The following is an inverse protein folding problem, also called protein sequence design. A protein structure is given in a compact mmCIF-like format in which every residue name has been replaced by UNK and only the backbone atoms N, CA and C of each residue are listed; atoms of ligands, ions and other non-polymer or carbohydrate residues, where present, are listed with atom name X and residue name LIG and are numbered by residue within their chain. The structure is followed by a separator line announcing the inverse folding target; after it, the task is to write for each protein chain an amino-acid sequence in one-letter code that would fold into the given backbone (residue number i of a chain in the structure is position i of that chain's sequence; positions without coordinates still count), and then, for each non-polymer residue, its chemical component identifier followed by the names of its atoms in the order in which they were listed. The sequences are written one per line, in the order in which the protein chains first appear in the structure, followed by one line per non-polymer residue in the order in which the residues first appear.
data_IF_636489714126
#
_entry.id   IF_636489714126
#
_cell.length_a   1.000
_cell.length_b   1.000
_cell.length_c   1.000
_cell.angle_alpha   90.00
_cell.angle_beta   90.00
_cell.angle_gamma   90.00
#
_symmetry.space_group_name_H-M   'P 1'
#
loop_
_entity.id
_entity.type
_entity.pdbx_description
1 polymer ?
#
# COMPACT_ATOMS: atom_id res chain seq x y z
N UNK A 1 34.61 16.65 3.33
CA UNK A 1 33.74 16.92 2.61
C UNK A 1 32.74 17.77 3.85
N UNK A 2 32.02 19.04 3.02
CA UNK A 2 31.07 19.69 4.20
C UNK A 2 29.87 18.88 3.85
N UNK A 3 29.38 19.16 5.10
CA UNK A 3 28.09 18.03 5.02
C UNK A 3 26.73 18.20 4.36
N UNK A 4 26.78 19.61 3.84
CA UNK A 4 25.85 20.09 3.12
C UNK A 4 24.98 19.36 1.88
N UNK A 5 23.53 19.06 2.17
CA UNK A 5 23.35 18.41 0.74
C UNK A 5 22.84 19.14 -0.35
N UNK A 6 23.82 19.21 -1.30
CA UNK A 6 23.30 20.23 -2.87
C UNK A 6 22.28 20.21 -3.26
N UNK A 7 21.30 19.06 -3.41
CA UNK A 7 20.18 18.89 -3.37
C UNK A 7 18.93 19.42 -2.38
N UNK A 8 19.24 19.60 -1.45
CA UNK A 8 18.19 20.02 -0.68
C UNK A 8 16.86 20.04 -0.80
N UNK A 9 16.96 21.60 -1.42
CA UNK A 9 15.74 22.05 -2.21
C UNK A 9 15.13 20.96 -2.75
N UNK A 10 15.68 20.34 -3.65
CA UNK A 10 14.80 19.35 -5.13
C UNK A 10 14.40 18.25 -3.81
N UNK A 11 15.06 17.68 -3.15
CA UNK A 11 14.52 16.51 -2.26
C UNK A 11 13.09 17.01 -1.75
N UNK A 12 13.39 18.08 -1.06
CA UNK A 12 12.23 18.99 -0.02
C UNK A 12 11.18 18.88 -1.08
N UNK A 13 10.80 19.20 -2.40
CA UNK A 13 10.16 19.59 -3.15
C UNK A 13 9.40 18.51 -4.08
N UNK A 14 10.34 17.14 -3.41
CA UNK A 14 10.44 15.99 -4.88
C UNK A 14 9.05 15.36 -3.27
N UNK A 15 9.42 15.27 -2.11
CA UNK A 15 9.17 14.51 -1.30
C UNK A 15 7.66 15.50 -0.80
N UNK A 16 7.91 16.87 -0.97
CA UNK A 16 6.39 17.50 -0.76
C UNK A 16 5.43 17.00 -2.03
N UNK A 17 5.85 16.55 -3.42
CA UNK A 17 5.12 15.77 -4.40
C UNK A 17 4.77 14.49 -4.41
N UNK A 18 5.52 13.83 -3.64
CA UNK A 18 5.16 12.34 -3.20
C UNK A 18 4.08 12.26 -2.19
N UNK A 19 4.01 13.44 -0.92
CA UNK A 19 3.11 13.48 -0.07
C UNK A 19 1.89 14.19 -0.90
N UNK A 20 1.68 14.86 -1.67
CA UNK A 20 0.39 15.65 -2.33
C UNK A 20 -0.27 14.44 -2.93
N UNK A 21 1.14 14.22 -3.75
CA UNK A 21 0.32 12.48 -4.57
C UNK A 21 -0.54 11.80 -3.75
N UNK A 22 0.32 11.24 -2.51
CA UNK A 22 -0.30 10.23 -1.96
C UNK A 22 -2.00 11.03 -1.47
N UNK A 23 -1.81 11.99 -0.95
CA UNK A 23 -2.94 12.69 -0.43
C UNK A 23 -4.20 12.61 -1.25
N UNK A 24 -3.95 12.68 -2.56
CA UNK A 24 -5.67 13.17 -3.38
C UNK A 24 -5.08 12.01 -4.58
N UNK A 25 -4.66 10.97 -4.86
CA UNK A 25 -4.74 9.95 -5.49
C UNK A 25 -4.72 8.82 -4.40
N UNK A 26 -3.59 8.20 -3.74
CA UNK A 26 -3.66 7.04 -3.17
C UNK A 26 -4.72 6.56 -1.90
N UNK A 27 -4.57 7.81 -1.26
CA UNK A 27 -5.32 8.20 -0.15
C UNK A 27 -7.10 7.60 -0.85
N UNK A 28 -7.19 8.11 -1.86
CA UNK A 28 -8.43 8.28 -2.37
C UNK A 28 -8.61 6.35 -2.75
N UNK A 29 -7.52 5.89 -3.49
CA UNK A 29 -7.83 4.41 -3.94
C UNK A 29 -8.10 3.73 -2.41
N UNK A 30 -7.52 3.55 -1.53
CA UNK A 30 -7.92 3.32 0.13
C UNK A 30 -8.97 3.38 0.49
N UNK A 31 -9.15 4.60 0.39
CA UNK A 31 -11.06 5.10 0.75
C UNK A 31 -11.89 3.98 0.03
N UNK A 32 -11.94 3.92 -1.07
CA UNK A 32 -12.93 3.42 -2.10
C UNK A 32 -12.68 1.95 -1.65
N UNK A 33 -11.61 1.33 -1.66
CA UNK A 33 -11.39 0.19 -0.96
C UNK A 33 -11.92 -0.69 -0.09
N UNK A 34 -11.20 0.44 1.12
CA UNK A 34 -12.15 0.20 1.93
C UNK A 34 -13.99 0.87 2.39
N UNK A 35 -14.34 1.67 1.43
CA UNK A 35 -16.17 1.35 1.51
C UNK A 35 -16.43 0.43 0.41
N UNK A 36 -15.78 -0.06 -0.40
CA UNK A 36 -15.93 -1.38 -1.30
C UNK A 36 -16.02 -2.39 -0.61
N UNK A 37 -15.12 -2.56 0.40
CA UNK A 37 -14.76 -4.08 1.25
C UNK A 37 -16.14 -3.83 2.41
N UNK A 38 -16.43 -2.79 3.25
CA UNK A 38 -17.58 -2.27 4.22
C UNK A 38 -18.56 -3.08 3.58
N UNK A 39 -19.12 -2.44 2.48
CA UNK A 39 -20.01 -2.76 1.43
C UNK A 39 -20.02 -4.66 1.15
N UNK A 40 -19.45 -5.00 0.77
CA UNK A 40 -19.13 -6.49 0.71
C UNK A 40 -19.36 -7.12 1.42
N UNK A 41 -18.99 -6.89 2.56
CA UNK A 41 -19.07 -7.41 4.47
C UNK A 41 -20.47 -7.13 4.66
N UNK A 42 -21.22 -6.19 4.77
CA UNK A 42 -22.95 -5.73 4.85
C UNK A 42 -23.68 -6.53 3.64
N UNK A 43 -22.73 -6.79 2.09
CA UNK A 43 -23.90 -7.90 1.61
C UNK A 43 -23.81 -9.33 2.25
N UNK A 44 -22.76 -9.71 2.97
CA UNK A 44 -22.16 -11.09 2.87
C UNK A 44 -23.18 -11.04 4.38
N UNK A 45 -22.71 -10.14 5.24
CA UNK A 45 -23.89 -10.53 6.79
C UNK A 45 -24.89 -10.35 6.41
N UNK A 46 -25.45 -9.71 4.99
CA UNK A 46 -27.04 -9.64 4.90
C UNK A 46 -27.31 -11.01 4.23
N UNK A 47 -27.09 -11.67 3.43
CA UNK A 47 -27.35 -13.05 2.93
C UNK A 47 -27.10 -14.01 4.09
N UNK A 48 -25.99 -14.17 4.70
CA UNK A 48 -26.03 -15.02 5.98
C UNK A 48 -27.10 -14.68 7.33
N UNK A 49 -27.62 -13.83 7.18
CA UNK A 49 -28.95 -13.46 8.17
C UNK A 49 -29.98 -14.45 7.66
N UNK A 50 -30.21 -14.41 6.20
CA UNK A 50 -31.38 -14.64 5.66
C UNK A 50 -31.38 -16.43 5.81
N UNK A 51 -30.01 -17.15 5.71
CA UNK A 51 -29.63 -18.12 6.05
C UNK A 51 -30.37 -18.85 6.47
N UNK A 52 -30.56 -20.51 6.34
CA UNK A 52 -30.93 -21.53 7.22
C UNK A 52 -29.85 -21.24 8.90
N UNK A 53 -28.05 -21.70 8.62
CA UNK A 53 -27.31 -21.12 8.95
C UNK A 53 -27.32 -20.38 10.12
N UNK A 54 -27.48 -18.93 9.57
CA UNK A 54 -27.75 -17.82 9.87
C UNK A 54 -29.04 -17.52 11.06
N UNK A 55 -29.93 -17.90 10.71
CA UNK A 55 -31.60 -17.82 11.32
C UNK A 55 -30.82 -18.76 12.72
N UNK A 56 -30.55 -19.62 12.57
CA UNK A 56 -29.83 -20.85 13.68
C UNK A 56 -29.58 -19.95 14.60
N UNK A 57 -27.99 -19.34 13.58
CA UNK A 57 -27.19 -18.72 14.84
C UNK A 57 -27.39 -17.60 15.58
N UNK A 58 -29.05 -16.84 15.26
CA UNK A 58 -29.00 -15.46 15.41
C UNK A 58 -30.16 -15.93 16.47
N UNK A 59 -31.20 -17.08 16.92
CA UNK A 59 -31.93 -18.04 17.34
C UNK A 59 -30.96 -18.48 18.54
N UNK A 60 -29.79 -19.08 18.13
CA UNK A 60 -29.10 -19.23 19.59
C UNK A 60 -28.30 -18.43 20.11
N UNK A 61 -28.12 -16.88 19.19
CA UNK A 61 -27.67 -15.77 20.01
C UNK A 61 -28.52 -14.88 20.98
N UNK A 62 -29.96 -15.33 20.22
CA UNK A 62 -31.15 -14.18 21.61
C UNK A 62 -31.45 -15.09 22.90
N UNK A 63 -30.83 -16.34 22.75
CA UNK A 63 -30.77 -17.29 24.13
C UNK A 63 -29.76 -16.81 24.75
N UNK A 64 -28.58 -16.37 24.22
CA UNK A 64 -27.40 -15.90 25.07
C UNK A 64 -26.94 -15.05 24.56
N UNK A 65 -27.40 -13.91 24.81
CA UNK A 65 -27.14 -12.44 24.61
C UNK A 65 -25.34 -12.12 24.61
N UNK A 66 -24.56 -13.21 25.12
CA UNK A 66 -23.53 -12.52 25.17
C UNK A 66 -22.72 -13.63 23.98
N UNK A 67 -23.37 -13.82 23.18
CA UNK A 67 -23.46 -14.71 21.99
C UNK A 67 -22.95 -13.98 20.51
N UNK A 68 -21.68 -13.66 19.95
CA UNK A 68 -22.46 -13.09 18.48
C UNK A 68 -22.88 -14.04 16.97
N UNK A 69 -23.71 -13.91 16.81
CA UNK A 69 -24.28 -14.55 15.68
C UNK A 69 -23.32 -14.21 14.58
N UNK A 70 -22.75 -14.14 14.45
CA UNK A 70 -21.96 -13.98 13.43
C UNK A 70 -20.77 -13.73 13.41
N UNK A 71 -19.76 -14.99 14.44
CA UNK A 71 -18.74 -15.53 14.75
C UNK A 71 -18.00 -16.17 13.90
N UNK A 72 -19.11 -17.23 13.59
CA UNK A 72 -18.98 -18.36 11.92
C UNK A 72 -18.38 -17.22 10.45
N UNK A 73 -19.02 -16.39 10.47
CA UNK A 73 -19.20 -15.06 9.43
C UNK A 73 -17.77 -14.56 9.34
N UNK A 74 -16.86 -14.06 10.79
CA UNK A 74 -16.21 -13.34 10.56
C UNK A 74 -14.70 -14.50 10.29
N UNK A 75 -15.00 -15.84 10.48
CA UNK A 75 -13.90 -17.06 10.38
C UNK A 75 -13.68 -17.47 9.24
N UNK A 76 -14.76 -17.78 8.36
CA UNK A 76 -15.06 -18.47 7.46
C UNK A 76 -15.86 -17.65 5.85
N UNK A 77 -16.55 -16.34 6.28
CA UNK A 77 -16.73 -15.74 5.03
C UNK A 77 -15.77 -14.93 4.62
N UNK A 78 -16.00 -15.21 2.55
CA UNK A 78 -15.37 -14.88 1.57
C UNK A 78 -14.46 -13.40 2.22
N UNK A 79 -15.56 -12.22 2.99
CA UNK A 79 -15.67 -10.81 3.07
C UNK A 79 -15.33 -10.40 4.32
N UNK A 80 -16.16 -10.87 5.10
CA UNK A 80 -15.64 -10.80 6.77
C UNK A 80 -15.11 -11.23 7.48
N UNK A 81 -14.13 -12.49 6.77
CA UNK A 81 -12.58 -13.15 6.74
C UNK A 81 -11.57 -11.68 6.80
N UNK A 82 -11.62 -11.05 5.90
CA UNK A 82 -10.33 -10.36 5.16
C UNK A 82 -10.02 -9.73 6.32
N UNK A 83 -8.65 -10.02 6.11
CA UNK A 83 -7.83 -9.36 7.38
C UNK A 83 -7.60 -7.85 7.06
N UNK A 84 -6.61 -7.34 7.20
CA UNK A 84 -5.54 -5.70 7.00
C UNK A 84 -5.02 -5.79 6.05
N UNK A 85 -4.13 -7.07 6.02
CA UNK A 85 -3.07 -7.63 5.07
C UNK A 85 -4.17 -7.29 3.53
N UNK A 86 -4.93 -8.55 3.52
CA UNK A 86 -6.42 -8.84 2.46
C UNK A 86 -6.27 -7.32 1.59
N UNK A 87 -6.76 -6.29 2.76
CA UNK A 87 -7.19 -5.08 2.71
C UNK A 87 -5.73 -4.08 2.26
N UNK A 88 -4.56 -4.27 2.20
CA UNK A 88 -3.44 -3.31 1.64
C UNK A 88 -3.03 -4.31 0.40
N UNK A 89 -3.43 -5.69 0.10
CA UNK A 89 -3.27 -6.52 -1.44
C UNK A 89 -4.19 -5.51 -2.05
N UNK A 90 -5.59 -5.45 -1.76
CA UNK A 90 -6.71 -4.79 -2.82
C UNK A 90 -6.34 -4.01 -2.98
N UNK A 91 -5.57 -2.60 -2.61
CA UNK A 91 -5.25 -1.40 -2.37
C UNK A 91 -4.21 -1.60 -3.35
N UNK A 92 -3.00 -2.36 -3.26
CA UNK A 92 -2.03 -3.03 -4.05
C UNK A 92 -2.35 -2.71 -5.79
N UNK A 93 -3.19 -3.88 -6.01
CA UNK A 93 -3.74 -4.34 -7.10
C UNK A 93 -4.66 -3.18 -7.83
N UNK A 94 -5.03 -2.61 -6.95
CA UNK A 94 -5.65 -1.15 -7.51
C UNK A 94 -4.76 -0.29 -8.16
N UNK A 95 -3.78 -0.15 -7.63
CA UNK A 95 -2.49 0.67 -7.61
C UNK A 95 -2.45 0.03 -8.88
N UNK A 96 -2.15 -0.75 -8.99
CA UNK A 96 -0.89 -2.25 -10.04
C UNK A 96 -1.77 -1.31 -11.35
N UNK A 97 -2.91 -1.82 -11.34
CA UNK A 97 -3.79 -1.86 -12.32
C UNK A 97 -4.06 -0.78 -13.26
N UNK A 98 -3.80 0.77 -12.33
CA UNK A 98 -4.24 2.28 -12.82
C UNK A 98 -2.87 2.17 -13.31
N UNK A 99 -2.87 2.68 -14.72
CA UNK A 99 -1.73 3.19 -15.68
C UNK A 99 -1.14 4.72 -15.47
N UNK A 100 -2.41 5.35 -15.33
CA UNK A 100 -1.85 6.37 -14.61
C UNK A 100 -1.00 6.85 -13.83
N UNK A 101 -1.37 5.76 -12.45
CA UNK A 101 -0.60 5.68 -11.03
C UNK A 101 0.61 5.22 -11.50
N UNK A 102 0.40 4.23 -11.85
CA UNK A 102 2.42 3.91 -12.67
C UNK A 102 3.36 5.00 -12.99
N UNK A 103 2.60 5.38 -14.13
CA UNK A 103 3.34 6.40 -14.77
C UNK A 103 3.52 7.39 -14.11
N UNK A 104 2.95 7.71 -13.21
CA UNK A 104 3.28 9.57 -11.96
C UNK A 104 3.92 8.64 -11.35
N UNK A 105 4.39 7.17 -10.91
CA UNK A 105 4.97 6.67 -10.05
C UNK A 105 6.88 6.46 -10.09
N UNK A 106 6.23 6.07 -11.56
CA UNK A 106 7.64 5.88 -12.53
C UNK A 106 8.29 7.54 -12.79
N UNK A 107 7.65 8.30 -12.85
CA UNK A 107 7.93 9.72 -13.57
C UNK A 107 8.45 10.70 -11.78
N UNK A 108 7.64 10.45 -10.91
CA UNK A 108 8.44 10.90 -9.67
C UNK A 108 9.48 10.13 -9.31
N UNK A 109 10.05 8.58 -9.29
CA UNK A 109 10.94 7.81 -9.26
C UNK A 109 12.05 8.46 -9.93
N UNK A 110 11.73 8.90 -11.45
CA UNK A 110 12.97 9.43 -12.34
C UNK A 110 13.40 10.65 -11.92
N UNK A 111 12.50 11.29 -11.43
CA UNK A 111 12.65 13.08 -11.07
C UNK A 111 14.12 12.95 -9.51
N UNK A 112 13.38 12.21 -9.04
CA UNK A 112 14.33 11.41 -7.43
C UNK A 112 15.50 11.01 -7.90
N UNK A 113 15.97 10.03 -9.03
CA UNK A 113 17.25 9.42 -9.49
C UNK A 113 17.98 10.63 -10.61
N UNK A 114 17.71 11.61 -10.92
CA UNK A 114 17.86 12.75 -11.15
C UNK A 114 18.47 13.55 -9.97
N UNK A 115 17.87 13.92 -9.18
CA UNK A 115 18.30 14.63 -7.82
C UNK A 115 19.52 13.97 -7.56
N UNK A 116 19.36 12.30 -7.01
CA UNK A 116 20.08 11.75 -6.61
C UNK A 116 21.78 11.81 -7.12
N UNK A 117 21.14 11.27 -8.62
CA UNK A 117 22.88 11.24 -8.94
C UNK A 117 23.24 12.28 -9.58
N UNK A 118 22.65 13.76 -9.33
CA UNK A 118 23.42 14.99 -9.16
C UNK A 118 24.25 15.52 -7.63
N UNK A 119 23.77 14.45 -6.47
CA UNK A 119 24.24 14.39 -5.57
C UNK A 119 25.20 13.68 -5.42
N UNK A 120 25.31 12.33 -5.65
CA UNK A 120 26.55 11.32 -5.08
C UNK A 120 27.36 10.95 -6.03
N UNK A 121 27.40 11.11 -7.76
CA UNK A 121 27.29 10.76 -9.09
C UNK A 121 26.71 9.54 -9.24
N UNK A 122 26.83 9.44 -10.97
CA UNK A 122 25.81 8.39 -11.39
C UNK A 122 26.59 6.77 -10.87
N UNK A 123 28.14 7.13 -10.99
CA UNK A 123 29.02 5.49 -10.45
C UNK A 123 28.21 5.08 -9.32
N UNK A 124 28.21 5.77 -8.26
CA UNK A 124 28.24 5.87 -6.61
C UNK A 124 26.36 5.61 -6.80
N UNK A 125 25.55 5.78 -7.60
CA UNK A 125 24.03 5.14 -7.99
C UNK A 125 23.86 3.95 -8.32
N UNK A 126 24.44 3.69 -9.18
CA UNK A 126 24.81 2.64 -9.59
C UNK A 126 25.22 1.24 -9.23
N UNK A 127 26.00 1.50 -8.15
CA UNK A 127 26.54 0.87 -7.27
C UNK A 127 25.91 0.38 -5.92
N UNK A 128 24.89 1.26 -5.76
CA UNK A 128 23.69 1.20 -4.42
C UNK A 128 22.65 0.36 -5.14
N UNK A 129 21.85 0.61 -6.68
CA UNK A 129 21.29 0.13 -7.07
C UNK A 129 21.30 -1.30 -7.32
N UNK A 130 22.96 -1.84 -7.79
CA UNK A 130 23.42 -3.57 -7.91
C UNK A 130 23.14 -3.79 -6.25
N UNK A 131 23.79 -3.17 -5.50
CA UNK A 131 23.83 -3.79 -3.98
C UNK A 131 22.42 -4.03 -3.48
N UNK A 132 21.35 -3.41 -3.98
CA UNK A 132 19.66 -3.26 -3.29
C UNK A 132 19.26 -4.51 -4.28
N UNK A 133 19.84 -5.02 -5.38
CA UNK A 133 19.14 -5.80 -6.56
C UNK A 133 18.37 -5.15 -7.46
N UNK A 134 18.32 -3.95 -7.56
CA UNK A 134 16.90 -2.98 -8.22
C UNK A 134 17.28 -1.37 -8.48
N UNK A 135 16.80 -0.96 -9.47
CA UNK A 135 16.94 0.83 -9.19
C UNK A 135 16.55 1.31 -7.94
N UNK A 136 17.47 2.30 -7.30
CA UNK A 136 18.00 2.50 -6.54
C UNK A 136 16.31 3.93 -5.69
N UNK A 137 16.03 4.58 -7.24
CA UNK A 137 15.08 5.12 -7.19
C UNK A 137 13.58 5.27 -7.06
N UNK A 138 13.18 3.41 -8.10
CA UNK A 138 11.95 2.74 -7.91
C UNK A 138 12.11 1.98 -6.34
N UNK A 139 13.02 1.53 -5.26
CA UNK A 139 13.61 1.47 -4.07
C UNK A 139 12.77 2.65 -3.33
N UNK A 140 13.73 3.65 -3.50
CA UNK A 140 12.97 4.89 -2.04
C UNK A 140 11.65 5.19 -2.53
N UNK A 141 11.36 5.04 -4.07
CA UNK A 141 9.40 5.71 -4.30
C UNK A 141 8.65 4.07 -3.36
N UNK A 142 9.13 3.10 -3.26
CA UNK A 142 8.23 2.31 -3.01
C UNK A 142 8.14 2.26 -1.35
N UNK A 143 9.14 2.24 -1.29
CA UNK A 143 9.86 2.43 0.42
C UNK A 143 8.66 3.87 1.00
N UNK A 144 8.93 4.84 0.35
CA UNK A 144 7.78 6.03 0.81
C UNK A 144 6.94 6.06 1.14
N UNK A 145 6.09 5.38 -0.63
CA UNK A 145 4.69 5.02 -0.22
C UNK A 145 4.09 4.21 0.96
N UNK A 146 4.79 3.12 1.20
CA UNK A 146 4.54 2.55 2.27
C UNK A 146 4.35 3.14 3.17
N UNK A 147 5.46 3.81 4.07
CA UNK A 147 5.11 4.78 4.63
C UNK A 147 4.21 5.16 5.12
N UNK A 148 3.83 5.74 3.87
CA UNK A 148 2.49 6.83 3.90
C UNK A 148 0.88 5.58 3.93
N UNK A 149 1.10 4.66 3.21
CA UNK A 149 -0.14 3.42 3.58
C UNK A 149 0.19 3.59 5.43
N UNK A 150 0.96 3.02 5.91
CA UNK A 150 1.02 2.76 7.15
C UNK A 150 0.60 3.97 8.15
N UNK A 151 1.24 5.08 7.44
CA UNK A 151 1.00 6.25 8.30
C UNK A 151 -0.73 6.67 8.55
N UNK A 152 -1.77 6.49 7.12
CA UNK A 152 -3.37 6.29 6.73
C UNK A 152 -3.78 5.44 7.94
N UNK A 153 -3.09 4.19 7.72
CA UNK A 153 -3.64 2.92 8.62
C UNK A 153 -3.85 3.41 10.37
N UNK A 154 -2.41 3.73 10.63
CA UNK A 154 -2.44 4.67 11.78
C UNK A 154 -3.64 5.61 12.38
N UNK A 155 -3.38 6.56 11.58
CA UNK A 155 -4.49 7.75 11.39
C UNK A 155 -5.98 7.59 11.70
N UNK A 156 -5.78 6.28 10.77
CA UNK A 156 -7.34 5.80 10.62
C UNK A 156 -7.87 5.18 11.56
N UNK A 157 -7.26 4.76 12.80
CA UNK A 157 -7.15 3.70 14.05
C UNK A 157 -7.71 2.24 13.38
N UNK A 158 -6.79 1.85 12.57
CA UNK A 158 -7.05 0.21 12.15
C UNK A 158 -6.84 -0.52 13.50
N UNK A 159 -7.12 -1.73 13.47
CA UNK A 159 -6.43 -2.66 14.97
C UNK A 159 -5.05 -2.55 15.07
N UNK A 160 -4.79 -2.54 16.04
CA UNK A 160 -3.28 -2.09 16.54
C UNK A 160 -1.72 -3.42 15.80
N UNK A 161 -2.84 -4.44 16.03
CA UNK A 161 -2.07 -6.02 16.22
C UNK A 161 -1.74 -6.26 14.22
N UNK A 162 -2.60 -4.87 13.29
CA UNK A 162 -2.26 -5.12 12.16
C UNK A 162 -1.75 -3.93 11.62
N UNK A 163 -1.37 -3.06 12.30
CA UNK A 163 -0.73 -1.72 12.03
C UNK A 163 1.31 -2.65 12.71
N UNK A 164 1.22 -3.38 13.44
CA UNK A 164 2.80 -3.86 13.81
C UNK A 164 2.98 -4.98 12.95
N UNK A 165 2.12 -5.87 12.29
CA UNK A 165 1.84 -6.49 11.54
C UNK A 165 2.77 -6.34 10.33
N UNK A 166 2.16 -5.05 9.39
CA UNK A 166 2.23 -4.46 8.00
C UNK A 166 3.80 -3.65 8.07
N UNK A 167 4.32 -3.06 9.64
CA UNK A 167 5.49 -2.89 9.63
C UNK A 167 6.68 -3.81 9.90
N UNK A 168 6.17 -5.10 10.27
CA UNK A 168 7.00 -5.88 9.93
C UNK A 168 6.60 -6.63 8.69
N UNK A 169 6.20 -6.92 7.70
CA UNK A 169 6.36 -7.11 6.43
C UNK A 169 6.66 -6.49 5.35
N UNK A 170 6.59 -5.15 5.72
CA UNK A 170 7.32 -3.75 5.14
C UNK A 170 8.85 -4.53 5.11
N UNK A 171 9.25 -4.83 6.14
CA UNK A 171 10.85 -4.80 6.67
C UNK A 171 10.45 -6.47 6.25
N UNK A 172 10.09 -7.27 5.68
CA UNK A 172 10.37 -8.51 5.28
C UNK A 172 10.36 -8.61 3.47
N UNK A 173 9.73 -7.47 3.16
CA UNK A 173 9.82 -7.48 1.88
C UNK A 173 8.86 -6.01 1.12
N UNK A 174 9.36 -5.72 0.11
CA UNK A 174 8.52 -4.04 -0.69
C UNK A 174 6.80 -4.81 -0.74
N UNK A 175 6.26 -3.53 -0.60
CA UNK A 175 4.98 -3.97 -0.34
C UNK A 175 4.58 -3.82 -1.60
N UNK A 176 4.71 -2.64 -2.49
CA UNK A 176 4.35 -2.70 -4.05
C UNK A 176 5.49 -2.46 -4.95
N UNK A 177 6.09 -4.03 -4.57
CA UNK A 177 7.71 -4.55 -5.69
C UNK A 177 7.43 -3.42 -6.90
N UNK A 178 7.53 -2.09 -7.05
CA UNK A 178 7.88 -1.48 -7.84
C UNK A 178 8.97 -1.58 -8.82
N UNK A 179 10.01 -2.55 -8.09
CA UNK A 179 11.29 -2.57 -9.06
C UNK A 179 11.01 -3.87 -10.04
N UNK A 180 10.30 -4.82 -9.48
CA UNK A 180 9.71 -5.67 -10.19
C UNK A 180 8.45 -5.27 -11.43
N UNK A 181 8.01 -4.61 -11.26
CA UNK A 181 6.59 -4.25 -12.14
C UNK A 181 7.40 -3.46 -13.21
N UNK A 182 8.32 -2.18 -12.78
CA UNK A 182 8.15 -1.75 -13.62
C UNK A 182 9.61 -1.82 -14.41
N UNK A 183 10.41 -2.50 -13.90
CA UNK A 183 11.75 -3.65 -14.79
C UNK A 183 10.77 -3.95 -16.29
N UNK A 184 9.50 -4.46 -16.08
CA UNK A 184 8.57 -5.28 -17.14
C UNK A 184 8.24 -3.94 -17.79
N UNK A 185 7.92 -2.58 -17.16
CA UNK A 185 7.38 -1.40 -18.23
C UNK A 185 8.09 -1.03 -19.13
N UNK A 186 8.09 -0.84 -20.43
CA UNK A 186 8.65 -0.40 -21.52
C UNK A 186 9.48 1.27 -21.22
N UNK A 187 8.75 2.01 -20.30
CA UNK A 187 9.27 3.52 -20.05
C UNK A 187 10.70 3.17 -19.22
N UNK A 188 10.68 1.84 -18.37
CA UNK A 188 12.00 1.71 -17.81
C UNK A 188 13.38 1.80 -18.40
N UNK A 189 13.42 0.89 -19.59
CA UNK A 189 14.09 1.27 -20.71
C UNK A 189 14.45 2.76 -21.34
N UNK A 190 13.56 3.59 -21.35
CA UNK A 190 13.76 4.86 -21.98
C UNK A 190 14.49 5.57 -20.67
N UNK A 191 13.83 5.57 -19.07
CA UNK A 191 14.25 6.35 -18.51
C UNK A 191 16.00 6.06 -18.30
N UNK A 192 16.58 4.27 -18.56
CA UNK A 192 17.57 4.07 -18.36
C UNK A 192 18.46 4.85 -19.43
N UNK A 193 18.51 4.99 -20.67
CA UNK A 193 18.98 5.39 -21.76
C UNK A 193 19.32 7.51 -21.33
#
# INVERSE_FOLDING_TARGET
MDGTIKQSRRFAELERLSDDYFRYHLASVMDETRDYLARKQGEEMKEYSTSLGGVLSMMASSAQPLNDPYQLLKVTGEWNSKTTEDYVEMCKEKIAASEDIQHDLAYMAGQWRDAVVKEIGRERYDELSEQLGGDLAYAYMDYRLEQQMIDKLVKDRMPKSSADYIIRKAAESSLFGLPQMLSRSPLAEEIEK
#
